data_IF_450372152630
#
_entry.id   IF_450372152630
#
_cell.length_a   1.000
_cell.length_b   1.000
_cell.length_c   1.000
_cell.angle_alpha   90.00
_cell.angle_beta   90.00
_cell.angle_gamma   90.00
#
_symmetry.space_group_name_H-M   'P 1'
#
loop_
_entity.id
_entity.type
_entity.pdbx_description
1 polymer ?
#
# COMPACT_ATOMS: atom_id res chain seq x y z
N UNK A 1 32.76 -24.47 -11.94
CA UNK A 1 32.31 -24.08 -13.12
C UNK A 1 30.67 -24.66 -13.03
N UNK A 2 29.75 -23.72 -13.01
CA UNK A 2 28.31 -24.09 -12.59
C UNK A 2 27.73 -24.22 -14.29
N UNK A 3 27.00 -25.16 -14.52
CA UNK A 3 26.73 -25.60 -15.94
C UNK A 3 25.12 -24.79 -15.82
N UNK A 4 25.12 -24.25 -16.90
CA UNK A 4 23.74 -23.24 -17.14
C UNK A 4 22.86 -24.16 -17.83
N UNK A 5 21.60 -24.60 -17.11
CA UNK A 5 20.56 -25.24 -17.51
C UNK A 5 19.92 -24.94 -19.22
N UNK A 6 20.07 -25.62 -20.06
CA UNK A 6 19.43 -25.06 -21.57
C UNK A 6 18.62 -24.16 -21.65
N UNK A 7 18.09 -23.19 -21.45
CA UNK A 7 17.02 -22.06 -21.88
C UNK A 7 16.05 -22.87 -22.91
N UNK A 8 14.61 -23.33 -21.85
CA UNK A 8 13.97 -23.85 -22.68
C UNK A 8 12.96 -22.87 -24.23
N UNK A 9 13.06 -23.67 -25.07
CA UNK A 9 12.45 -22.92 -26.15
C UNK A 9 11.20 -22.30 -25.69
N UNK A 10 11.08 -21.06 -26.15
CA UNK A 10 9.74 -20.28 -25.95
C UNK A 10 8.46 -20.68 -26.54
N UNK A 11 8.58 -21.43 -27.86
CA UNK A 11 7.38 -22.12 -28.71
C UNK A 11 7.76 -23.87 -28.53
N UNK A 12 6.87 -24.30 -28.14
CA UNK A 12 7.27 -26.00 -28.15
C UNK A 12 6.95 -26.27 -30.10
N UNK A 13 8.26 -26.74 -30.73
CA UNK A 13 7.36 -27.06 -32.18
C UNK A 13 6.53 -28.03 -31.99
N UNK A 14 5.40 -28.41 -32.93
CA UNK A 14 4.28 -28.99 -33.21
C UNK A 14 5.01 -30.23 -34.09
N UNK A 15 4.26 -31.11 -34.10
CA UNK A 15 4.97 -32.61 -35.50
C UNK A 15 4.62 -31.42 -36.49
N UNK A 16 3.42 -30.85 -36.87
CA UNK A 16 3.15 -30.10 -37.92
C UNK A 16 4.17 -29.10 -38.52
N UNK A 17 4.63 -28.26 -37.33
CA UNK A 17 5.99 -27.46 -37.89
C UNK A 17 7.69 -28.57 -38.25
N UNK A 18 7.28 -29.33 -37.73
CA UNK A 18 8.70 -30.34 -38.11
C UNK A 18 8.39 -30.77 -39.75
N UNK A 19 7.52 -31.45 -39.99
CA UNK A 19 6.79 -31.65 -41.42
C UNK A 19 6.76 -30.30 -42.68
N UNK A 20 6.67 -29.39 -41.95
CA UNK A 20 6.78 -28.04 -42.53
C UNK A 20 7.91 -27.79 -43.37
N UNK A 21 8.40 -27.57 -41.75
CA UNK A 21 10.24 -27.12 -41.93
C UNK A 21 10.98 -28.11 -43.02
N UNK A 22 10.91 -29.23 -43.02
CA UNK A 22 11.26 -30.40 -43.80
C UNK A 22 11.04 -29.87 -44.97
N UNK A 23 9.58 -29.79 -45.66
CA UNK A 23 9.49 -29.62 -47.30
C UNK A 23 9.94 -28.79 -47.44
N UNK A 24 9.55 -27.32 -46.61
CA UNK A 24 9.76 -26.10 -46.90
C UNK A 24 10.58 -25.18 -45.59
N UNK A 25 11.76 -24.95 -45.34
CA UNK A 25 12.59 -24.71 -44.29
C UNK A 25 12.04 -22.57 -44.16
N UNK A 26 12.08 -22.14 -45.18
CA UNK A 26 11.57 -20.91 -44.86
C UNK A 26 10.28 -20.99 -44.26
N UNK A 27 9.10 -21.58 -44.90
CA UNK A 27 7.81 -21.29 -44.06
C UNK A 27 7.80 -22.04 -42.60
N UNK A 28 8.53 -23.11 -42.46
CA UNK A 28 8.66 -23.72 -40.91
C UNK A 28 9.28 -22.28 -40.56
N UNK A 29 10.68 -21.52 -40.43
CA UNK A 29 10.78 -20.07 -39.46
C UNK A 29 9.83 -19.60 -39.74
N UNK A 30 9.11 -18.92 -40.85
CA UNK A 30 8.08 -18.03 -40.79
C UNK A 30 6.41 -18.09 -39.67
N UNK A 31 6.28 -19.86 -39.23
CA UNK A 31 5.50 -20.09 -38.90
C UNK A 31 5.66 -20.25 -37.26
N UNK A 32 7.14 -20.67 -37.26
CA UNK A 32 7.75 -20.50 -35.77
C UNK A 32 7.69 -18.85 -35.50
N UNK A 33 8.13 -18.26 -35.96
CA UNK A 33 8.11 -16.21 -35.79
C UNK A 33 6.89 -16.52 -35.37
N UNK A 34 5.84 -15.69 -36.63
CA UNK A 34 4.38 -16.06 -36.03
C UNK A 34 4.20 -16.46 -34.28
N UNK A 35 4.52 -17.56 -34.59
CA UNK A 35 3.77 -18.24 -32.99
C UNK A 35 4.66 -17.82 -31.97
N UNK A 36 5.75 -17.53 -31.91
CA UNK A 36 6.67 -16.78 -30.98
C UNK A 36 6.29 -15.00 -30.70
N UNK A 37 5.84 -14.66 -31.77
CA UNK A 37 5.04 -13.21 -32.02
C UNK A 37 3.69 -13.17 -31.62
N UNK A 38 2.81 -14.20 -31.37
CA UNK A 38 1.95 -14.53 -30.89
C UNK A 38 1.66 -14.78 -29.40
N UNK A 39 2.76 -16.02 -29.06
CA UNK A 39 3.23 -16.35 -27.45
C UNK A 39 3.39 -15.01 -26.80
N UNK A 40 4.91 -14.02 -27.72
CA UNK A 40 5.06 -12.77 -26.67
C UNK A 40 3.88 -11.80 -26.69
N UNK A 41 3.20 -11.57 -27.64
CA UNK A 41 1.81 -10.96 -27.57
C UNK A 41 0.36 -11.24 -26.79
N UNK A 42 0.93 -12.44 -26.13
CA UNK A 42 -0.17 -12.73 -25.41
C UNK A 42 -0.57 -12.62 -24.32
N UNK A 43 -0.40 -11.48 -23.91
CA UNK A 43 -0.64 -10.83 -22.16
C UNK A 43 -0.52 -11.69 -21.40
N UNK A 44 0.06 -10.97 -19.96
CA UNK A 44 -0.13 -11.85 -18.64
C UNK A 44 -0.22 -13.20 -18.96
N UNK A 45 0.73 -14.16 -18.36
CA UNK A 45 0.47 -15.66 -18.41
C UNK A 45 -0.25 -15.65 -17.13
N UNK A 46 -0.87 -15.27 -15.88
CA UNK A 46 -1.41 -14.95 -15.07
C UNK A 46 -3.03 -15.11 -15.77
N UNK A 47 -3.36 -14.54 -16.60
CA UNK A 47 -4.22 -14.45 -17.50
C UNK A 47 -4.80 -15.94 -17.90
N UNK A 48 -4.00 -16.86 -18.66
CA UNK A 48 -4.28 -17.58 -19.12
C UNK A 48 -4.95 -18.91 -18.46
N UNK A 49 -6.20 -19.39 -19.00
CA UNK A 49 -7.45 -20.65 -18.48
C UNK A 49 -6.57 -21.83 -19.11
N UNK A 50 -5.71 -21.93 -19.80
CA UNK A 50 -4.99 -23.32 -19.87
C UNK A 50 -4.55 -24.00 -19.09
N UNK A 51 -3.77 -23.66 -18.20
CA UNK A 51 -3.26 -23.89 -17.43
C UNK A 51 -3.82 -24.98 -15.96
N UNK A 52 -3.47 -26.07 -15.91
CA UNK A 52 -4.10 -26.50 -14.60
C UNK A 52 -4.22 -25.55 -13.66
N UNK A 53 -3.48 -24.89 -12.86
CA UNK A 53 -3.06 -24.06 -11.74
C UNK A 53 -4.41 -22.95 -12.06
N UNK A 54 -4.67 -22.76 -12.87
CA UNK A 54 -5.69 -21.74 -13.31
C UNK A 54 -7.02 -21.95 -14.23
N UNK A 55 -7.12 -23.16 -14.46
CA UNK A 55 -8.41 -23.54 -15.25
C UNK A 55 -9.29 -23.53 -14.35
N UNK A 56 -9.32 -23.73 -12.85
CA UNK A 56 -10.45 -23.41 -12.27
C UNK A 56 -10.79 -22.31 -11.04
N UNK A 57 -9.79 -21.19 -11.61
CA UNK A 57 -9.71 -19.91 -11.21
C UNK A 57 -10.73 -19.16 -12.21
N UNK A 58 -11.85 -18.92 -10.68
CA UNK A 58 -12.79 -17.54 -11.71
C UNK A 58 -12.52 -16.42 -10.92
N UNK A 59 -12.14 -15.26 -11.44
CA UNK A 59 -12.11 -14.42 -10.87
C UNK A 59 -13.06 -13.60 -11.13
N UNK A 60 -14.13 -12.94 -10.09
CA UNK A 60 -14.97 -12.34 -10.38
C UNK A 60 -14.39 -10.96 -10.70
N UNK A 61 -15.28 -9.95 -11.82
CA UNK A 61 -15.39 -8.73 -12.79
C UNK A 61 -16.13 -7.62 -11.97
N UNK A 62 -15.78 -6.99 -11.21
CA UNK A 62 -16.56 -5.78 -10.43
C UNK A 62 -15.30 -5.00 -10.19
N UNK A 63 -16.26 -3.42 -9.94
CA UNK A 63 -15.43 -2.30 -9.14
C UNK A 63 -15.22 -2.66 -7.68
N UNK A 64 -14.29 -1.66 -7.47
CA UNK A 64 -13.80 -1.91 -5.60
C UNK A 64 -15.15 -2.12 -4.81
N UNK A 65 -16.05 -1.30 -5.23
CA UNK A 65 -17.14 -1.32 -3.86
C UNK A 65 -18.02 -2.89 -4.20
N UNK A 66 -18.37 -3.52 -5.41
CA UNK A 66 -19.21 -4.40 -5.50
C UNK A 66 -18.33 -5.94 -5.07
N UNK A 67 -16.91 -5.93 -5.85
CA UNK A 67 -16.13 -6.71 -5.01
C UNK A 67 -15.72 -6.79 -3.04
N UNK A 68 -15.76 -5.79 -3.22
CA UNK A 68 -15.28 -5.87 -1.27
C UNK A 68 -16.19 -5.30 -0.51
N UNK A 69 -16.94 -4.60 -0.62
CA UNK A 69 -18.40 -4.35 0.87
C UNK A 69 -18.89 -5.69 1.15
N UNK A 70 -19.54 -6.39 0.48
CA UNK A 70 -20.19 -7.36 0.88
C UNK A 70 -19.26 -8.02 2.21
N UNK A 71 -18.00 -8.27 1.79
CA UNK A 71 -17.35 -9.09 2.61
C UNK A 71 -16.34 -8.27 3.71
N UNK A 72 -16.48 -7.35 3.52
CA UNK A 72 -15.39 -6.37 4.07
C UNK A 72 -15.54 -6.51 5.46
N UNK A 73 -16.66 -6.41 6.04
CA UNK A 73 -16.70 -7.41 7.62
C UNK A 73 -15.86 -8.00 8.04
N UNK A 74 -16.37 -9.33 7.50
CA UNK A 74 -15.57 -10.18 7.51
C UNK A 74 -14.18 -10.52 7.46
N UNK A 75 -13.78 -9.53 6.17
CA UNK A 75 -12.43 -9.43 6.37
C UNK A 75 -11.57 -8.87 7.12
N UNK A 76 -11.83 -7.62 8.14
CA UNK A 76 -12.11 -6.88 9.43
C UNK A 76 -11.49 -7.98 10.14
N UNK A 77 -12.82 -8.37 10.73
CA UNK A 77 -12.79 -9.54 11.75
C UNK A 77 -11.60 -10.30 11.06
N UNK A 78 -11.88 -11.33 10.81
CA UNK A 78 -10.72 -12.28 10.16
C UNK A 78 -9.29 -11.69 10.44
N UNK A 79 -9.03 -10.46 9.63
CA UNK A 79 -7.79 -10.20 10.30
C UNK A 79 -7.16 -9.55 11.26
N UNK A 80 -8.47 -8.88 12.49
CA UNK A 80 -8.33 -9.06 13.36
C UNK A 80 -7.89 -10.09 14.44
N UNK A 81 -8.50 -11.19 14.25
CA UNK A 81 -8.71 -12.44 14.77
C UNK A 81 -7.05 -12.64 14.40
N UNK A 82 -6.68 -12.88 13.20
CA UNK A 82 -5.04 -12.89 12.69
C UNK A 82 -3.89 -12.45 13.61
N UNK A 83 -3.95 -10.64 13.73
CA UNK A 83 -3.83 -10.07 14.48
C UNK A 83 -3.07 -10.69 15.70
N UNK A 84 -4.19 -10.75 16.35
CA UNK A 84 -4.37 -11.74 17.92
C UNK A 84 -4.15 -12.85 18.25
N UNK A 85 -3.92 -13.98 17.68
CA UNK A 85 -3.98 -15.28 17.53
C UNK A 85 -3.02 -15.38 17.13
N UNK A 86 -2.62 -14.84 15.41
CA UNK A 86 -1.35 -15.07 14.49
C UNK A 86 0.04 -14.34 15.41
N UNK A 87 0.84 -15.03 15.46
CA UNK A 87 2.07 -14.76 16.19
C UNK A 87 3.16 -14.09 15.28
N UNK A 88 2.86 -14.77 14.05
CA UNK A 88 3.97 -14.46 12.99
C UNK A 88 2.98 -13.18 11.87
N UNK A 89 1.70 -12.86 12.21
CA UNK A 89 0.84 -11.82 11.65
C UNK A 89 1.09 -10.62 12.45
N UNK A 90 0.65 -10.80 13.59
CA UNK A 90 1.33 -9.92 14.85
C UNK A 90 2.61 -9.26 14.83
N UNK A 91 4.07 -10.22 14.64
CA UNK A 91 5.28 -9.99 14.46
C UNK A 91 5.51 -9.08 13.06
N UNK A 92 4.92 -9.39 12.24
CA UNK A 92 4.93 -8.56 10.62
C UNK A 92 4.44 -7.08 11.46
N UNK A 93 3.22 -7.36 11.29
CA UNK A 93 2.75 -5.58 11.84
C UNK A 93 3.31 -4.94 13.25
N UNK A 94 4.27 -5.20 13.67
CA UNK A 94 4.68 -4.91 14.99
C UNK A 94 5.56 -4.38 14.32
N UNK A 95 6.95 -5.18 13.36
CA UNK A 95 7.90 -5.19 12.68
C UNK A 95 7.68 -3.49 11.52
N UNK A 96 6.60 -3.70 10.66
CA UNK A 96 6.60 -2.56 9.86
C UNK A 96 6.01 -1.33 10.87
N UNK A 97 5.24 -1.19 12.36
CA UNK A 97 5.07 -0.21 12.85
C UNK A 97 6.36 0.34 13.20
N UNK A 98 7.45 -0.30 13.62
CA UNK A 98 8.40 -0.28 14.42
C UNK A 98 9.42 0.30 13.42
N UNK A 99 9.20 -0.04 11.78
CA UNK A 99 10.28 0.59 11.13
C UNK A 99 10.02 1.80 10.26
N UNK A 100 8.78 2.02 10.06
CA UNK A 100 7.93 3.37 9.63
C UNK A 100 7.94 4.43 10.51
N UNK A 101 7.41 4.09 11.57
CA UNK A 101 6.90 4.88 12.23
C UNK A 101 8.25 4.91 13.51
N UNK A 102 8.66 4.28 14.32
CA UNK A 102 9.66 4.01 15.61
C UNK A 102 9.00 4.88 16.28
N UNK A 103 10.41 5.90 16.30
CA UNK A 103 10.27 7.18 17.58
C UNK A 103 8.96 8.12 17.23
N UNK A 104 8.68 8.21 15.90
CA UNK A 104 7.33 8.85 15.47
C UNK A 104 8.08 10.29 14.47
N UNK A 105 7.45 10.07 13.40
CA UNK A 105 7.49 10.90 11.96
C UNK A 105 7.86 12.40 12.56
N UNK A 106 8.67 12.64 12.54
CA UNK A 106 9.03 14.70 12.61
C UNK A 106 9.14 15.37 11.28
N UNK A 107 7.71 16.58 11.41
CA UNK A 107 8.39 17.56 10.66
C UNK A 107 9.22 17.94 10.02
N UNK A 108 9.67 17.98 8.92
CA UNK A 108 10.78 19.11 8.91
C UNK A 108 10.10 20.67 7.76
N UNK A 109 9.95 21.23 8.52
CA UNK A 109 10.03 22.42 7.62
C UNK A 109 11.34 22.94 6.76
N UNK A 110 10.66 23.16 5.50
CA UNK A 110 11.63 23.57 4.53
C UNK A 110 10.45 25.03 3.58
N UNK A 111 11.64 25.74 3.56
CA UNK A 111 10.98 26.69 2.58
C UNK A 111 11.87 26.92 1.36
N UNK A 112 10.96 27.05 0.65
CA UNK A 112 11.00 27.06 -1.09
C UNK A 112 12.21 28.91 -1.47
N UNK A 113 12.94 29.20 -0.78
CA UNK A 113 13.26 30.29 -1.03
C UNK A 113 13.21 31.32 -2.78
N UNK A 114 12.85 30.25 -3.88
CA UNK A 114 13.14 30.51 -5.19
C UNK A 114 11.58 31.29 -5.42
N UNK A 115 10.46 30.56 -3.99
CA UNK A 115 8.73 31.21 -4.79
C UNK A 115 9.07 32.45 -3.32
N UNK A 116 9.47 32.41 -2.76
CA UNK A 116 9.28 33.25 -1.46
C UNK A 116 10.63 34.31 -0.89
N UNK A 117 10.68 35.56 -1.80
CA UNK A 117 11.66 36.68 -1.16
C UNK A 117 12.49 36.48 0.22
N UNK A 118 12.64 35.41 1.06
CA UNK A 118 12.95 35.32 2.04
C UNK A 118 14.85 35.65 1.85
N UNK A 119 15.38 36.17 3.16
CA UNK A 119 16.93 35.67 3.08
C UNK A 119 17.34 34.40 4.11
N UNK A 120 18.48 33.95 4.02
CA UNK A 120 18.20 32.56 4.52
C UNK A 120 18.21 32.65 6.14
N UNK A 121 18.65 33.58 6.79
CA UNK A 121 18.33 33.71 8.30
C UNK A 121 17.18 34.05 8.35
N UNK A 122 15.91 34.67 7.19
CA UNK A 122 14.61 34.78 7.57
C UNK A 122 13.88 33.34 7.69
N UNK A 123 14.62 32.61 6.52
CA UNK A 123 13.62 31.20 6.17
C UNK A 123 13.88 30.59 7.34
N UNK A 124 15.58 30.32 7.91
CA UNK A 124 15.94 29.74 9.11
C UNK A 124 15.56 29.88 10.24
N UNK A 125 15.00 31.25 10.51
CA UNK A 125 14.42 31.18 11.75
C UNK A 125 12.81 31.23 11.74
N UNK A 126 11.75 31.02 10.41
CA UNK A 126 10.74 31.06 10.22
C UNK A 126 10.50 29.16 10.73
N UNK A 127 11.27 28.37 10.70
CA UNK A 127 11.56 26.94 9.92
C UNK A 127 11.43 26.70 11.54
N UNK A 128 12.84 27.39 12.14
CA UNK A 128 12.49 27.20 13.55
C UNK A 128 11.88 27.16 14.10
N UNK A 129 11.11 28.33 14.36
CA UNK A 129 9.89 28.79 15.15
C UNK A 129 8.80 27.95 14.54
N UNK A 130 8.36 27.18 13.58
CA UNK A 130 7.55 26.47 13.05
C UNK A 130 7.50 25.30 13.31
N UNK A 131 8.99 24.52 13.58
CA UNK A 131 9.34 23.32 14.53
C UNK A 131 9.00 23.09 15.42
N UNK A 132 8.95 24.32 16.38
CA UNK A 132 9.18 24.42 18.19
C UNK A 132 7.80 24.79 18.84
N UNK A 133 6.69 25.50 17.42
CA UNK A 133 5.06 25.26 17.27
C UNK A 133 4.51 24.32 17.41
N UNK A 134 4.80 23.32 16.19
CA UNK A 134 4.35 21.77 15.98
C UNK A 134 4.69 20.99 17.23
N UNK A 135 5.93 21.23 17.82
CA UNK A 135 6.13 20.37 18.91
C UNK A 135 5.46 20.62 20.60
N UNK A 136 5.19 22.01 20.40
CA UNK A 136 4.29 22.33 21.54
C UNK A 136 3.09 22.18 21.38
N UNK A 137 2.42 22.34 20.41
CA UNK A 137 1.03 21.61 20.30
C UNK A 137 0.62 20.07 20.14
N UNK A 138 1.77 19.26 19.79
CA UNK A 138 1.86 18.04 19.30
C UNK A 138 2.01 17.09 20.87
N UNK A 139 3.58 17.43 21.31
CA UNK A 139 4.11 16.80 22.53
C UNK A 139 3.17 16.57 23.39
N UNK A 140 1.72 17.11 23.67
CA UNK A 140 1.28 16.68 24.85
C UNK A 140 0.19 15.73 24.28
N UNK A 141 -0.41 14.52 25.17
CA UNK A 141 -1.79 14.40 24.85
C UNK A 141 -2.82 14.69 24.98
N UNK A 142 -2.76 16.37 24.88
CA UNK A 142 -3.92 17.50 24.34
C UNK A 142 -3.85 17.34 23.21
N UNK A 143 -2.95 17.09 22.15
CA UNK A 143 -3.51 16.94 21.06
C UNK A 143 -4.75 16.03 20.71
N UNK A 144 -4.66 14.82 21.23
CA UNK A 144 -6.28 13.87 20.89
C UNK A 144 -6.85 14.50 21.85
N UNK A 145 -8.02 14.62 20.70
CA UNK A 145 -9.41 14.96 21.98
C UNK A 145 -9.80 14.38 22.60
N UNK A 146 -9.82 12.63 23.03
CA UNK A 146 -9.86 12.05 24.25
C UNK A 146 -8.58 12.04 24.95
N UNK A 147 -7.57 12.59 24.54
CA UNK A 147 -6.17 12.17 25.63
C UNK A 147 -5.74 11.09 25.86
N UNK A 148 -5.81 10.21 25.21
CA UNK A 148 -5.54 8.92 24.83
C UNK A 148 -3.91 8.83 24.70
N UNK A 149 -3.58 9.87 23.49
CA UNK A 149 -2.03 9.50 22.83
C UNK A 149 -1.83 10.88 22.38
N UNK A 150 -0.09 10.75 22.69
CA UNK A 150 0.66 12.08 21.46
C UNK A 150 -0.01 12.12 20.25
N UNK A 151 0.57 12.87 19.66
CA UNK A 151 0.63 12.99 18.00
C UNK A 151 1.62 11.27 17.52
N UNK A 152 2.56 11.36 18.19
CA UNK A 152 3.60 9.88 17.91
C UNK A 152 2.47 8.82 18.24
N UNK A 153 2.49 8.54 19.32
CA UNK A 153 1.35 7.40 19.77
C UNK A 153 0.14 7.74 18.60
N UNK A 154 -0.71 8.50 18.25
CA UNK A 154 -1.26 8.50 17.42
C UNK A 154 -0.52 8.18 15.67
N UNK A 155 0.39 8.23 15.58
CA UNK A 155 0.71 7.69 14.27
C UNK A 155 0.84 6.37 14.10
N UNK A 156 1.65 5.75 15.35
CA UNK A 156 1.54 3.87 15.98
C UNK A 156 0.08 3.35 15.60
N UNK A 157 -0.92 3.82 15.84
CA UNK A 157 -2.59 4.11 16.21
C UNK A 157 -2.79 3.79 14.81
N UNK A 158 -2.26 4.43 13.78
CA UNK A 158 -3.38 4.90 12.58
C UNK A 158 -2.34 3.82 12.01
N UNK A 159 -1.11 3.80 11.87
CA UNK A 159 -0.47 3.00 10.99
C UNK A 159 -0.99 1.06 11.32
N UNK A 160 -1.26 0.81 12.27
CA UNK A 160 -1.97 -0.13 12.92
C UNK A 160 -3.36 -0.56 12.44
N UNK A 161 -4.17 0.20 12.09
CA UNK A 161 -5.14 0.40 12.25
C UNK A 161 -5.53 0.02 10.46
N UNK A 162 -4.60 0.95 9.86
CA UNK A 162 -4.39 0.54 8.25
C UNK A 162 -4.02 -0.71 8.14
N UNK A 163 -3.02 -1.22 8.73
CA UNK A 163 -2.52 -2.74 8.47
C UNK A 163 -3.39 -3.74 8.58
N UNK A 164 -4.94 -3.67 10.08
CA UNK A 164 -5.28 -4.72 10.71
C UNK A 164 -6.83 -4.30 9.71
N UNK A 165 -7.47 -3.48 9.65
CA UNK A 165 -8.54 -2.75 9.29
C UNK A 165 -8.89 -2.19 7.51
N UNK A 166 -7.43 -1.89 7.21
CA UNK A 166 -7.43 -1.16 5.67
C UNK A 166 -7.87 0.36 5.69
N UNK A 167 -8.67 1.03 6.84
CA UNK A 167 -8.73 2.08 7.24
C UNK A 167 -8.63 2.89 8.17
N UNK A 168 -8.68 4.33 8.21
CA UNK A 168 -9.07 4.97 10.05
C UNK A 168 -9.43 6.23 9.61
N UNK A 169 -10.81 6.53 10.06
CA UNK A 169 -11.23 8.21 9.89
C UNK A 169 -10.17 8.99 10.96
N UNK A 170 -9.60 10.06 10.53
CA UNK A 170 -8.72 10.87 11.03
C UNK A 170 -9.64 12.30 10.97
N UNK A 171 -10.47 12.70 12.33
CA UNK A 171 -11.31 14.17 12.44
C UNK A 171 -10.59 15.16 13.29
N UNK A 172 -10.37 16.29 12.36
CA UNK A 172 -9.61 17.56 13.30
C UNK A 172 -10.69 18.63 13.48
N UNK A 173 -10.83 18.31 14.89
CA UNK A 173 -12.33 19.55 15.13
C UNK A 173 -11.22 20.11 16.39
N UNK A 174 -12.32 21.56 15.92
CA UNK A 174 -11.00 22.97 16.84
C UNK A 174 -12.23 22.88 18.05
N UNK A 175 -11.36 22.41 19.45
CA UNK A 175 -11.83 22.10 20.51
C UNK A 175 -10.70 23.47 21.58
N UNK A 176 -11.28 24.29 21.91
CA UNK A 176 -10.41 25.42 22.70
C UNK A 176 -10.52 24.24 24.49
N UNK A 177 -9.16 24.40 24.98
CA UNK A 177 -8.81 23.94 26.52
C UNK A 177 -7.92 24.63 26.91
N UNK A 178 -8.56 25.35 28.40
CA UNK A 178 -7.94 26.10 29.71
C UNK A 178 -6.62 25.66 29.11
N UNK A 179 -5.34 26.98 29.31
CA UNK A 179 -4.34 27.07 29.31
C UNK A 179 -3.46 26.15 27.97
N UNK A 180 -4.60 26.26 27.02
CA UNK A 180 -3.81 25.31 25.79
C UNK A 180 -4.14 26.57 24.34
N UNK A 181 -3.42 27.15 23.84
CA UNK A 181 -3.50 28.01 22.83
C UNK A 181 -4.05 27.48 21.28
N UNK A 182 -3.38 26.65 21.68
CA UNK A 182 -3.62 25.33 20.21
C UNK A 182 -5.07 24.75 20.65
N UNK A 183 -5.92 24.87 19.36
CA UNK A 183 -7.39 24.24 19.15
C UNK A 183 -7.80 22.98 18.40
N UNK A 184 -6.86 22.81 17.34
CA UNK A 184 -6.81 21.78 16.46
C UNK A 184 -6.72 20.24 17.68
N UNK A 185 -7.34 19.48 17.57
CA UNK A 185 -7.53 18.08 17.89
C UNK A 185 -7.59 16.97 16.97
N UNK A 186 -6.94 15.87 17.55
CA UNK A 186 -6.84 14.75 16.50
C UNK A 186 -8.07 14.13 17.05
N UNK A 187 -9.39 13.46 16.61
CA UNK A 187 -10.71 12.40 16.81
C UNK A 187 -10.05 11.06 15.95
N UNK A 188 -9.50 10.03 16.52
CA UNK A 188 -9.80 8.73 15.93
C UNK A 188 -10.57 7.77 15.99
N UNK A 189 -11.23 7.48 14.70
CA UNK A 189 -12.44 6.79 14.35
C UNK A 189 -12.18 5.89 13.80
N UNK A 190 -12.07 4.02 14.53
CA UNK A 190 -12.10 3.01 13.16
C UNK A 190 -12.94 2.68 12.20
N UNK A 191 -12.64 1.94 11.91
CA UNK A 191 -13.27 1.81 10.50
C UNK A 191 -14.85 1.24 10.29
N UNK A 192 -14.66 0.69 11.52
CA UNK A 192 -16.18 -0.06 11.86
C UNK A 192 -17.31 0.95 12.22
N UNK A 193 -16.93 1.94 12.76
CA UNK A 193 -17.68 3.46 12.94
C UNK A 193 -18.12 4.10 11.94
N UNK A 194 -17.52 3.41 10.50
CA UNK A 194 -17.63 4.33 9.32
C UNK A 194 -18.81 3.11 8.13
N UNK A 195 -20.16 3.37 8.23
CA UNK A 195 -21.16 2.92 7.44
C UNK A 195 -21.49 3.50 6.17
N UNK A 196 -22.07 3.46 5.05
CA UNK A 196 -22.75 3.81 4.09
C UNK A 196 -23.97 4.01 4.72
N UNK A 197 -24.60 5.06 4.66
CA UNK A 197 -25.82 5.46 4.49
C UNK A 197 -27.07 4.44 3.70
N UNK A 198 -27.90 3.81 4.49
CA UNK A 198 -28.75 3.27 4.02
C UNK A 198 -30.05 3.43 2.94
#
# INVERSE_FOLDING_TARGET
MTESKPKQPLVRQTLLDRVISHFSPERGVRRLQSRAALALAGGYTGAKRDRKQTSNWRAGAGDADSVILPDLALLRDRSRDLERNGPIAAGAINTKVTSIVGTGIKPRPVIDRSVLPLTADQADAWERAAQREFALATGKKDFDLERGHTFYGSQDLVLRSILSAGDILVNLPRVARPGNPYKVRANFSEADRLTNPD
#
